data_IF_187937736050
#
_entry.id   IF_187937736050
#
_cell.length_a   1.000
_cell.length_b   1.000
_cell.length_c   1.000
_cell.angle_alpha   90.00
_cell.angle_beta   90.00
_cell.angle_gamma   90.00
#
_symmetry.space_group_name_H-M   'P 1'
#
loop_
_entity.id
_entity.type
_entity.pdbx_description
1 polymer ?
#
# COMPACT_ATOMS: atom_id res chain seq x y z
N UNK A 1 9.52 -13.07 -33.99
CA UNK A 1 8.67 -12.96 -32.72
C UNK A 1 7.05 -13.84 -32.38
N UNK A 2 7.53 -14.78 -31.32
CA UNK A 2 6.70 -15.93 -31.42
C UNK A 2 5.43 -14.93 -30.16
N UNK A 3 4.02 -14.91 -31.08
CA UNK A 3 3.09 -14.35 -30.11
C UNK A 3 2.29 -15.61 -29.05
N UNK A 4 2.24 -15.33 -28.20
CA UNK A 4 1.72 -16.16 -27.20
C UNK A 4 0.31 -15.79 -27.49
N UNK A 5 -0.37 -16.32 -28.19
CA UNK A 5 -1.97 -16.37 -28.21
C UNK A 5 -2.80 -17.32 -27.00
N UNK A 6 -3.65 -16.59 -25.99
CA UNK A 6 -4.02 -17.41 -24.97
C UNK A 6 -5.51 -17.18 -25.85
N UNK A 7 -5.76 -18.50 -26.92
CA UNK A 7 -7.24 -18.82 -27.47
C UNK A 7 -8.31 -18.73 -26.43
N UNK A 8 -9.33 -18.38 -26.08
CA UNK A 8 -10.48 -18.51 -25.33
C UNK A 8 -10.06 -17.91 -23.76
N UNK A 9 -8.86 -17.74 -23.60
CA UNK A 9 -8.14 -17.31 -22.05
C UNK A 9 -8.67 -18.77 -21.36
N UNK A 10 -8.06 -19.65 -21.97
CA UNK A 10 -7.91 -21.10 -20.77
C UNK A 10 -6.56 -21.31 -20.58
N UNK A 11 -5.66 -20.75 -20.56
CA UNK A 11 -3.96 -20.35 -20.26
C UNK A 11 -4.35 -19.54 -18.78
N UNK A 12 -3.82 -20.21 -17.53
CA UNK A 12 -3.77 -18.94 -16.77
C UNK A 12 -2.81 -17.64 -16.72
N UNK A 13 -2.96 -16.67 -16.91
CA UNK A 13 -1.68 -15.73 -16.99
C UNK A 13 -1.95 -15.00 -15.49
N UNK A 14 -0.66 -15.11 -15.37
CA UNK A 14 -0.17 -14.34 -13.90
C UNK A 14 0.66 -13.52 -14.23
N UNK A 15 0.85 -11.77 -13.82
CA UNK A 15 1.49 -11.38 -13.97
C UNK A 15 2.10 -10.90 -11.86
N UNK A 16 3.29 -11.00 -11.99
CA UNK A 16 3.78 -10.48 -10.76
C UNK A 16 3.91 -8.99 -10.69
N UNK A 17 3.52 -8.53 -9.94
CA UNK A 17 3.21 -6.67 -10.01
C UNK A 17 3.81 -6.23 -8.53
N UNK A 18 4.96 -6.85 -7.89
CA UNK A 18 5.79 -6.59 -6.45
C UNK A 18 6.45 -5.45 -6.66
N UNK A 19 6.98 -5.51 -7.61
CA UNK A 19 8.22 -4.23 -7.90
C UNK A 19 7.29 -3.07 -8.60
N UNK A 20 5.79 -3.06 -8.87
CA UNK A 20 4.97 -2.01 -9.10
C UNK A 20 4.52 -1.72 -7.81
N UNK A 21 4.17 -2.74 -6.83
CA UNK A 21 3.57 -2.48 -5.23
C UNK A 21 4.53 -1.60 -4.95
N UNK A 22 5.80 -2.25 -4.92
CA UNK A 22 6.91 -1.35 -4.14
C UNK A 22 7.21 -0.02 -4.32
N UNK A 23 6.86 -0.05 -5.50
CA UNK A 23 7.31 1.87 -6.63
C UNK A 23 5.85 2.81 -5.89
N UNK A 24 4.64 1.89 -6.25
CA UNK A 24 3.33 2.69 -6.01
C UNK A 24 3.06 3.12 -4.24
N UNK A 25 3.79 2.02 -3.18
CA UNK A 25 3.59 2.97 -1.88
C UNK A 25 4.99 3.78 -1.46
N UNK A 26 6.01 3.55 -2.02
CA UNK A 26 7.03 4.69 -1.82
C UNK A 26 6.60 5.72 -2.59
N UNK A 27 5.75 5.78 -3.52
CA UNK A 27 5.38 7.53 -4.20
C UNK A 27 4.03 7.76 -3.33
N UNK A 28 3.14 7.01 -2.88
CA UNK A 28 1.52 7.67 -2.11
C UNK A 28 1.80 7.85 -1.41
N UNK A 29 2.80 7.25 0.21
CA UNK A 29 2.93 7.02 1.71
C UNK A 29 3.62 8.37 1.81
N UNK A 30 4.74 8.99 1.43
CA UNK A 30 5.16 10.19 1.32
C UNK A 30 4.25 11.68 1.57
N UNK A 31 3.17 11.17 0.86
CA UNK A 31 2.43 12.36 0.17
C UNK A 31 1.12 12.45 1.58
N UNK A 32 1.13 11.38 2.92
CA UNK A 32 0.20 11.41 4.03
C UNK A 32 0.88 12.22 4.89
N UNK A 33 -0.26 13.01 5.03
CA UNK A 33 -0.20 14.16 6.23
C UNK A 33 -1.05 14.49 7.09
N UNK A 34 -1.40 14.68 8.36
CA UNK A 34 -2.40 15.51 8.99
C UNK A 34 -2.14 16.15 9.29
N UNK A 35 -2.33 17.14 9.63
CA UNK A 35 -2.57 18.28 10.97
C UNK A 35 -4.28 18.75 12.01
N UNK A 36 -3.77 18.81 13.09
CA UNK A 36 -4.69 18.67 13.92
C UNK A 36 -4.17 19.62 15.45
N UNK A 37 -4.80 20.38 15.84
CA UNK A 37 -4.25 21.21 17.24
C UNK A 37 -3.01 21.70 16.89
N UNK A 38 -2.19 22.15 16.13
CA UNK A 38 -0.85 22.04 15.71
C UNK A 38 -0.22 20.97 16.06
N UNK A 39 -0.54 20.23 16.10
CA UNK A 39 0.72 18.83 15.41
C UNK A 39 0.32 18.16 14.76
N UNK A 40 1.23 18.15 13.55
CA UNK A 40 1.95 17.82 12.13
C UNK A 40 2.43 16.60 12.06
N UNK A 41 1.54 15.36 11.35
CA UNK A 41 2.07 14.05 11.35
C UNK A 41 2.41 13.95 9.59
N UNK A 42 3.37 12.79 9.61
CA UNK A 42 3.96 13.21 7.85
C UNK A 42 4.58 11.78 7.64
N UNK A 43 4.62 11.29 6.94
CA UNK A 43 5.63 9.75 6.82
C UNK A 43 6.64 10.45 5.86
N UNK A 44 7.97 10.14 6.69
CA UNK A 44 9.41 10.23 6.23
C UNK A 44 9.63 9.50 5.69
N UNK A 45 9.64 8.08 5.59
CA UNK A 45 10.12 7.04 4.79
C UNK A 45 8.97 6.37 4.43
N UNK A 46 9.15 5.46 3.75
CA UNK A 46 9.01 3.95 3.46
C UNK A 46 9.94 2.75 2.96
N UNK A 47 10.01 2.53 4.36
CA UNK A 47 11.34 1.77 4.30
C UNK A 47 11.72 0.27 3.91
N UNK A 48 10.38 -0.55 3.71
CA UNK A 48 10.07 -1.79 3.21
C UNK A 48 8.82 -2.03 2.48
N UNK A 49 8.47 -3.00 1.76
CA UNK A 49 7.57 -3.36 0.80
C UNK A 49 7.87 -4.91 0.46
N UNK A 50 7.06 -6.04 1.05
CA UNK A 50 7.68 -7.24 0.98
C UNK A 50 6.35 -8.00 1.18
N UNK A 51 6.83 -9.27 0.70
CA UNK A 51 5.67 -10.01 0.36
C UNK A 51 5.42 -10.66 -0.99
N UNK A 52 3.55 -10.76 -1.57
CA UNK A 52 3.71 -11.37 -2.92
C UNK A 52 2.49 -10.27 -3.31
N UNK A 53 2.60 -10.01 -4.55
CA UNK A 53 2.03 -9.00 -5.07
C UNK A 53 1.38 -9.47 -6.36
N UNK A 54 0.47 -10.18 -7.32
CA UNK A 54 0.17 -10.56 -8.29
C UNK A 54 -1.17 -9.71 -9.33
N UNK A 55 -1.74 -9.99 -10.65
CA UNK A 55 -2.75 -10.07 -11.20
C UNK A 55 -2.81 -10.77 -12.10
N UNK A 56 -3.95 -11.64 -12.10
CA UNK A 56 -4.67 -12.55 -13.26
C UNK A 56 -5.93 -12.29 -13.63
N UNK A 57 -5.72 -13.06 -14.97
CA UNK A 57 -7.33 -12.98 -15.51
C UNK A 57 -7.97 -14.10 -15.08
N UNK A 58 -9.32 -14.65 -14.95
CA UNK A 58 -10.30 -15.12 -14.80
C UNK A 58 -11.60 -14.80 -15.20
N UNK A 59 -11.96 -15.48 -16.13
CA UNK A 59 -13.42 -15.56 -17.07
C UNK A 59 -13.24 -13.97 -17.45
N UNK A 60 -12.29 -13.56 -18.29
CA UNK A 60 -12.19 -12.12 -18.57
C UNK A 60 -12.29 -10.88 -17.95
N UNK A 61 -12.20 -11.34 -16.46
CA UNK A 61 -12.47 -10.39 -15.32
C UNK A 61 -10.78 -10.58 -15.01
N UNK A 62 -10.10 -9.21 -14.66
CA UNK A 62 -8.71 -8.88 -13.89
C UNK A 62 -9.25 -9.40 -12.24
N UNK A 63 -8.38 -10.37 -11.49
CA UNK A 63 -8.58 -10.68 -10.24
C UNK A 63 -7.02 -10.37 -9.73
N UNK A 64 -6.94 -9.69 -8.49
CA UNK A 64 -5.58 -9.49 -8.11
C UNK A 64 -5.66 -11.17 -6.80
N UNK A 65 -4.63 -11.16 -6.35
CA UNK A 65 -4.05 -11.37 -5.01
C UNK A 65 -2.93 -10.91 -4.94
N UNK A 66 -2.64 -10.81 -3.36
CA UNK A 66 -1.41 -9.97 -2.82
C UNK A 66 -1.44 -9.86 -1.06
N UNK A 67 -0.47 -10.23 -0.51
CA UNK A 67 -0.09 -10.34 0.66
C UNK A 67 1.03 -9.96 0.81
N UNK A 68 0.80 -8.32 1.18
CA UNK A 68 2.05 -7.80 2.17
C UNK A 68 2.30 -6.96 3.06
N UNK A 69 3.50 -7.15 3.53
CA UNK A 69 4.09 -6.68 4.77
C UNK A 69 5.03 -5.37 4.28
N UNK A 70 4.18 -3.85 5.04
CA UNK A 70 4.99 -2.57 4.74
C UNK A 70 5.46 -2.10 6.14
N UNK A 71 6.34 -1.55 5.88
CA UNK A 71 7.36 -0.66 7.34
C UNK A 71 7.54 1.10 6.84
N UNK A 72 6.96 1.77 7.50
CA UNK A 72 7.23 3.07 7.28
C UNK A 72 7.63 3.64 8.58
N UNK A 73 8.37 4.80 8.37
CA UNK A 73 8.89 5.94 9.33
C UNK A 73 7.74 6.89 9.75
N UNK A 74 7.11 7.05 10.55
CA UNK A 74 6.34 8.67 10.83
C UNK A 74 7.35 9.56 11.58
N UNK A 75 7.06 11.12 11.42
CA UNK A 75 7.35 12.03 12.61
C UNK A 75 5.83 12.78 12.89
N UNK A 76 5.95 12.88 14.28
CA UNK A 76 4.64 14.16 14.69
C UNK A 76 5.85 15.23 14.94
N UNK A 77 5.34 16.61 14.55
CA UNK A 77 5.83 17.81 14.38
C UNK A 77 5.00 18.44 15.20
N UNK A 78 5.25 19.79 15.43
CA UNK A 78 4.74 21.06 16.27
C UNK A 78 5.33 22.34 15.17
N UNK A 79 4.37 22.80 14.95
CA UNK A 79 5.18 24.08 13.66
C UNK A 79 6.29 23.08 13.08
N UNK A 80 7.14 23.54 12.93
CA UNK A 80 8.84 23.26 12.61
C UNK A 80 9.39 22.20 13.35
N UNK A 81 9.04 22.01 14.39
CA UNK A 81 9.89 20.82 15.61
C UNK A 81 9.64 19.57 15.27
N UNK A 82 10.12 18.59 15.14
CA UNK A 82 9.99 17.39 15.15
C UNK A 82 10.12 17.11 16.86
N UNK A 83 8.91 16.77 17.40
CA UNK A 83 8.47 15.86 18.28
C UNK A 83 8.98 14.90 18.72
N UNK A 84 8.75 13.86 18.07
CA UNK A 84 9.11 12.41 17.88
C UNK A 84 9.17 11.83 16.21
N UNK A 85 9.69 10.48 16.65
CA UNK A 85 9.74 10.05 15.26
C UNK A 85 10.38 8.04 15.55
N UNK A 86 9.07 7.49 14.99
CA UNK A 86 9.13 6.54 14.96
C UNK A 86 8.74 5.86 13.72
N UNK A 87 8.77 4.12 14.13
CA UNK A 87 7.69 3.01 12.84
C UNK A 87 6.80 2.80 13.02
N UNK A 88 6.07 2.56 12.15
CA UNK A 88 4.62 1.71 11.45
C UNK A 88 4.88 0.68 11.03
N UNK A 89 4.13 -0.43 11.20
CA UNK A 89 4.48 -1.36 10.30
C UNK A 89 3.05 -2.25 10.15
N UNK A 90 2.92 -2.30 9.02
CA UNK A 90 0.97 -2.83 8.87
C UNK A 90 1.80 -4.31 7.77
N UNK A 91 1.65 -5.38 8.91
CA UNK A 91 2.28 -6.83 9.41
C UNK A 91 1.49 -7.50 7.55
N UNK A 92 0.59 -7.07 7.59
CA UNK A 92 -0.46 -8.34 6.56
C UNK A 92 -1.29 -6.68 5.86
N UNK A 93 -1.06 -6.57 4.52
CA UNK A 93 -2.36 -6.22 3.63
C UNK A 93 -2.60 -7.06 2.84
N UNK A 94 -3.76 -7.57 2.42
CA UNK A 94 -5.04 -8.53 1.88
C UNK A 94 -5.87 -8.17 1.62
N UNK A 95 -6.22 -8.55 0.30
CA UNK A 95 -7.94 -8.55 -0.48
C UNK A 95 -8.77 -8.80 0.60
N UNK A 96 -8.64 -9.37 1.32
CA UNK A 96 -10.01 -9.67 2.21
C UNK A 96 -9.97 -8.95 3.61
N UNK A 97 -9.34 -8.94 4.32
CA UNK A 97 -8.99 -8.23 6.05
C UNK A 97 -8.67 -6.86 5.99
N UNK A 98 -9.24 -6.26 7.24
CA UNK A 98 -8.98 -4.79 7.17
C UNK A 98 -7.28 -5.01 7.59
N UNK A 99 -6.38 -3.80 6.85
CA UNK A 99 -5.09 -4.41 7.57
C UNK A 99 -4.88 -3.79 9.01
N UNK A 100 -4.19 -4.46 9.70
CA UNK A 100 -3.55 -3.75 11.37
C UNK A 100 -2.29 -2.69 10.99
N UNK A 101 -2.56 -1.86 11.63
CA UNK A 101 -1.35 -1.28 11.95
C UNK A 101 -0.49 -1.28 13.61
N UNK A 102 0.55 -2.08 13.64
CA UNK A 102 1.70 -1.94 14.76
C UNK A 102 2.22 -0.85 14.56
N UNK A 103 2.12 -0.04 16.28
CA UNK A 103 3.12 0.64 16.40
C UNK A 103 4.31 0.80 17.61
N UNK A 104 5.75 1.47 16.98
CA UNK A 104 6.58 1.36 17.74
C UNK A 104 6.00 2.23 19.59
N UNK A 105 6.78 1.20 20.28
CA UNK A 105 6.42 1.86 21.55
C UNK A 105 6.89 3.60 21.93
N UNK A 106 8.37 3.49 20.73
CA UNK A 106 8.58 4.90 21.05
C UNK A 106 8.16 6.18 21.08
N UNK A 107 6.81 6.36 20.47
CA UNK A 107 5.85 7.28 20.54
C UNK A 107 4.81 8.15 21.33
N UNK A 108 5.57 7.04 22.40
CA UNK A 108 5.31 7.73 24.27
C UNK A 108 3.43 8.10 24.09
N UNK A 109 3.20 9.84 24.19
CA UNK A 109 2.08 9.84 24.95
C UNK A 109 1.34 10.79 23.67
N UNK A 110 2.23 10.40 22.35
CA UNK A 110 1.68 11.10 20.54
C UNK A 110 0.91 9.58 20.31
N UNK A 111 1.06 8.61 20.98
CA UNK A 111 0.03 7.36 20.22
C UNK A 111 -1.34 7.46 19.75
N UNK A 112 -1.87 7.75 20.95
CA UNK A 112 -2.75 8.19 20.67
C UNK A 112 -3.53 9.62 19.67
N UNK A 113 -2.71 9.76 19.46
CA UNK A 113 -2.56 11.29 18.37
C UNK A 113 -2.75 10.72 17.13
N UNK A 114 -2.04 9.33 16.86
CA UNK A 114 -1.78 9.02 15.59
C UNK A 114 -2.90 7.84 15.40
N UNK A 115 -3.23 7.16 16.13
CA UNK A 115 -4.44 6.31 16.29
C UNK A 115 -5.41 7.10 15.65
N UNK A 116 -6.10 8.22 16.60
CA UNK A 116 -7.07 9.17 16.13
C UNK A 116 -6.81 10.04 15.16
N UNK A 117 -5.75 10.41 14.32
CA UNK A 117 -5.56 11.30 13.54
C UNK A 117 -4.78 11.11 12.06
N UNK A 118 -3.92 10.16 12.31
CA UNK A 118 -3.12 9.17 10.72
C UNK A 118 -3.63 7.79 10.32
N UNK A 119 -4.08 7.12 11.24
CA UNK A 119 -4.03 5.71 10.66
C UNK A 119 -5.74 5.67 9.95
N UNK A 120 -6.54 6.77 10.10
CA UNK A 120 -7.71 6.71 9.34
C UNK A 120 -7.36 7.20 8.13
N UNK A 121 -6.52 7.95 7.91
CA UNK A 121 -6.18 8.57 6.68
C UNK A 121 -4.99 7.42 5.66
N UNK A 122 -4.34 6.77 6.67
CA UNK A 122 -3.22 5.45 6.24
C UNK A 122 -4.17 4.22 5.29
N UNK A 123 -5.00 4.19 6.38
CA UNK A 123 -6.03 2.83 6.30
C UNK A 123 -6.95 3.07 4.63
N UNK A 124 -7.12 4.10 5.09
CA UNK A 124 -7.93 5.03 3.61
C UNK A 124 -6.68 4.75 2.45
N UNK A 125 -5.39 4.79 2.64
CA UNK A 125 -4.32 5.03 1.16
C UNK A 125 -4.43 3.57 0.75
N UNK A 126 -4.03 2.70 2.24
CA UNK A 126 -4.06 1.12 2.26
C UNK A 126 -5.44 0.58 1.26
N UNK A 127 -6.20 1.08 1.36
CA UNK A 127 -7.68 0.27 0.47
C UNK A 127 -7.87 1.16 -0.52
N UNK A 128 -7.06 2.14 -0.89
CA UNK A 128 -6.91 2.66 -2.53
C UNK A 128 -6.07 1.33 -3.11
N UNK A 129 -5.00 0.93 -2.69
CA UNK A 129 -4.19 -0.04 -3.55
C UNK A 129 -4.58 -1.12 -4.26
N UNK A 130 -5.78 -1.60 -3.77
CA UNK A 130 -7.11 -2.54 -4.70
C UNK A 130 -7.10 -1.99 -5.75
N UNK A 131 -7.84 -1.31 -5.89
CA UNK A 131 -8.55 -0.86 -6.98
C UNK A 131 -7.21 -0.08 -8.55
N UNK A 132 -6.30 0.54 -7.55
CA UNK A 132 -5.28 1.05 -8.26
C UNK A 132 -4.26 -0.18 -8.99
N UNK A 133 -4.34 -1.23 -8.35
CA UNK A 133 -3.42 -2.30 -8.94
C UNK A 133 -4.53 -3.21 -9.97
N UNK A 134 -5.65 -3.02 -9.89
CA UNK A 134 -6.41 -3.76 -10.55
C UNK A 134 -6.73 -2.84 -12.22
N UNK A 135 -6.42 -1.03 -11.86
CA UNK A 135 -6.45 -0.24 -12.74
C UNK A 135 -5.42 -0.19 -13.75
N UNK A 136 -3.99 -0.43 -13.20
CA UNK A 136 -2.98 -0.47 -13.66
C UNK A 136 -2.58 -1.49 -14.34
N UNK A 137 -2.82 -2.71 -14.03
CA UNK A 137 -2.65 -4.23 -14.66
C UNK A 137 -3.94 -4.97 -14.86
N UNK A 138 -4.56 -4.74 -14.58
CA UNK A 138 -6.11 -5.53 -15.08
C UNK A 138 -6.69 -5.41 -16.97
N UNK A 139 -6.08 -4.29 -17.58
CA UNK A 139 -6.26 -4.25 -19.25
C UNK A 139 -5.38 -4.85 -20.02
N UNK A 140 -4.24 -5.29 -19.12
CA UNK A 140 -3.17 -5.30 -19.99
C UNK A 140 -2.99 -6.76 -20.30
N UNK A 141 -3.43 -8.19 -19.64
CA UNK A 141 -3.84 -9.15 -19.16
C UNK A 141 -4.57 -10.08 -20.91
N UNK A 142 -5.34 -9.14 -21.97
CA UNK A 142 -5.38 -9.73 -22.85
C UNK A 142 -6.06 -9.07 -23.76
N UNK A 143 -4.67 -8.33 -24.36
CA UNK A 143 -5.08 -7.80 -25.76
C UNK A 143 -3.92 -7.62 -26.52
N UNK A 144 -3.92 -9.13 -27.64
CA UNK A 144 -2.81 -8.97 -28.19
C UNK A 144 -4.27 -8.70 -29.41
N UNK A 145 -4.44 -8.52 -30.70
CA UNK A 145 -5.39 -7.96 -31.19
C UNK A 145 -5.42 -9.62 -32.48
#
# INVERSE_FOLDING_TARGET
MVVVVNPNNWHWVEKNTLSWSQSYFKEKLPQLQTEKDGHHVVVTNVSNVRGDSNVSQRKGKPICYFDLEISLTVAVKHGTDELISGSLRVPELTHDEEPRIQMDSSFGEHQTLLEKQFYPILLKALSQYQPDLIRAHGGDLGSNV
#
